data_IF_151352849873
#
_entry.id   IF_151352849873
#
_cell.length_a   1.000
_cell.length_b   1.000
_cell.length_c   1.000
_cell.angle_alpha   90.00
_cell.angle_beta   90.00
_cell.angle_gamma   90.00
#
_symmetry.space_group_name_H-M   'P 1'
#
loop_
_entity.id
_entity.type
_entity.pdbx_description
1 polymer ?
#
# COMPACT_ATOMS: atom_id res chain seq x y z
N UNK A 1 -3.00 19.92 -14.94
CA UNK A 1 -1.64 21.57 -15.01
C UNK A 1 -0.98 21.09 -13.82
N UNK A 2 0.46 21.14 -14.21
CA UNK A 2 1.60 20.54 -13.57
C UNK A 2 2.09 22.01 -12.55
N UNK A 3 2.47 21.73 -11.21
CA UNK A 3 2.76 22.27 -10.71
C UNK A 3 4.05 22.76 -10.16
N UNK A 4 4.68 23.99 -10.45
CA UNK A 4 5.76 24.59 -9.60
C UNK A 4 6.74 23.52 -8.90
N UNK A 5 6.26 23.17 -7.75
CA UNK A 5 6.89 22.71 -6.29
C UNK A 5 5.76 22.09 -5.62
N UNK A 6 6.36 21.11 -5.00
CA UNK A 6 5.45 19.76 -4.24
C UNK A 6 5.13 20.75 -2.59
N UNK A 7 4.97 22.07 -2.46
CA UNK A 7 5.01 22.19 -0.57
C UNK A 7 3.46 23.16 -0.50
N UNK A 8 3.20 22.69 0.85
CA UNK A 8 1.59 23.03 1.05
C UNK A 8 1.21 24.53 0.32
N UNK A 9 2.17 25.82 0.33
CA UNK A 9 1.56 26.82 -0.10
C UNK A 9 1.22 26.85 -1.47
N UNK A 10 2.04 26.35 -2.00
CA UNK A 10 1.87 25.91 -3.83
C UNK A 10 0.24 25.48 -4.80
N UNK A 11 0.09 24.21 -3.36
CA UNK A 11 -0.99 23.55 -3.67
C UNK A 11 -1.95 24.59 -3.76
N UNK A 12 -1.85 25.18 -1.79
CA UNK A 12 -3.35 26.43 -1.73
C UNK A 12 -3.44 27.32 -2.51
N UNK A 13 -2.68 27.73 -3.36
CA UNK A 13 -2.63 29.12 -4.30
C UNK A 13 -3.59 28.27 -5.10
N UNK A 14 -3.11 27.16 -5.86
CA UNK A 14 -3.75 26.36 -7.08
C UNK A 14 -5.03 25.90 -6.50
N UNK A 15 -5.50 25.18 -5.82
CA UNK A 15 -6.72 25.48 -5.24
C UNK A 15 -7.59 26.20 -4.81
N UNK A 16 -7.23 27.42 -4.25
CA UNK A 16 -7.98 28.95 -3.84
C UNK A 16 -8.15 29.84 -6.02
N UNK A 17 -7.25 29.14 -6.37
CA UNK A 17 -7.89 29.41 -8.32
C UNK A 17 -8.12 28.57 -8.99
N UNK A 18 -8.61 27.67 -8.39
CA UNK A 18 -9.89 27.15 -9.19
C UNK A 18 -11.67 27.55 -9.32
N UNK A 19 -11.60 27.94 -10.47
CA UNK A 19 -12.94 28.06 -10.24
C UNK A 19 -14.12 26.76 -9.87
N UNK A 20 -15.45 27.09 -8.65
CA UNK A 20 -16.57 26.31 -8.81
C UNK A 20 -15.21 25.40 -7.01
N UNK A 21 -14.28 26.16 -6.99
CA UNK A 21 -13.26 24.82 -5.79
C UNK A 21 -14.65 24.40 -4.96
N UNK A 22 -15.42 25.09 -4.82
CA UNK A 22 -16.59 24.71 -3.59
C UNK A 22 -17.61 23.51 -3.60
N UNK A 23 -17.39 23.05 -5.28
CA UNK A 23 -18.35 21.97 -5.74
C UNK A 23 -17.33 21.07 -5.72
N UNK A 24 -15.83 20.79 -5.69
CA UNK A 24 -15.26 19.70 -5.37
C UNK A 24 -15.32 18.54 -4.24
N UNK A 25 -15.99 17.50 -4.25
CA UNK A 25 -16.65 16.91 -3.28
C UNK A 25 -15.54 15.62 -2.84
N UNK A 26 -14.62 15.16 -3.46
CA UNK A 26 -13.47 13.75 -3.64
C UNK A 26 -11.64 14.68 -4.26
N UNK A 27 -11.36 14.62 -3.16
CA UNK A 27 -9.73 14.52 -3.87
C UNK A 27 -8.71 13.26 -3.65
N UNK A 28 -8.23 12.74 -4.90
CA UNK A 28 -7.33 11.90 -4.63
C UNK A 28 -5.77 12.49 -4.53
N UNK A 29 -5.23 11.28 -3.80
CA UNK A 29 -3.75 12.38 -3.64
C UNK A 29 -2.95 11.23 -3.00
N UNK A 30 -1.27 10.91 -3.12
CA UNK A 30 -0.32 10.09 -2.72
C UNK A 30 -0.67 10.62 -0.75
N UNK A 31 0.14 9.27 -0.24
CA UNK A 31 0.13 9.73 1.30
C UNK A 31 1.38 11.12 1.28
N UNK A 32 1.08 11.99 0.97
CA UNK A 32 2.06 13.03 1.41
C UNK A 32 1.00 14.49 2.27
N UNK A 33 1.57 14.48 3.51
CA UNK A 33 1.09 15.46 4.27
C UNK A 33 0.77 16.96 3.96
N UNK A 34 1.86 17.80 3.53
CA UNK A 34 1.60 18.83 2.97
C UNK A 34 0.35 18.92 1.59
N UNK A 35 0.00 18.17 0.89
CA UNK A 35 -0.99 18.36 0.50
C UNK A 35 -2.65 17.85 1.01
N UNK A 36 -2.27 16.84 2.19
CA UNK A 36 -3.64 16.43 3.07
C UNK A 36 -3.94 17.76 3.73
N UNK A 37 -2.86 18.87 3.99
CA UNK A 37 -3.13 20.14 4.82
C UNK A 37 -3.44 21.01 4.40
N UNK A 38 -2.79 21.19 2.92
CA UNK A 38 -3.42 22.55 1.99
C UNK A 38 -4.84 21.89 1.69
N UNK A 39 -5.01 20.78 1.81
CA UNK A 39 -6.63 20.47 1.17
C UNK A 39 -7.23 20.57 2.10
N UNK A 40 -7.45 20.39 3.21
CA UNK A 40 -7.78 20.26 4.52
C UNK A 40 -8.51 21.81 4.68
N UNK A 41 -7.57 22.67 4.41
CA UNK A 41 -7.24 24.04 4.69
C UNK A 41 -8.17 24.89 3.00
N UNK A 42 -8.34 24.80 2.36
CA UNK A 42 -8.93 25.05 1.19
C UNK A 42 -10.18 24.51 0.66
N UNK A 43 -10.33 23.26 1.05
CA UNK A 43 -11.50 22.65 0.61
C UNK A 43 -12.12 21.61 1.98
N UNK A 44 -12.41 22.74 3.09
CA UNK A 44 -13.00 21.35 4.13
C UNK A 44 -14.26 20.80 3.92
N UNK A 45 -14.63 20.45 3.01
CA UNK A 45 -15.96 19.80 2.77
C UNK A 45 -15.26 18.85 1.89
N UNK A 46 -14.42 18.49 1.38
CA UNK A 46 -14.26 17.71 0.45
C UNK A 46 -13.55 16.57 0.88
N UNK A 47 -14.23 14.86 0.74
CA UNK A 47 -13.57 13.60 1.05
C UNK A 47 -11.78 13.48 0.27
N UNK A 48 -10.96 12.98 1.57
CA UNK A 48 -9.65 12.79 1.02
C UNK A 48 -9.69 11.80 0.54
N UNK A 49 -8.90 10.74 -0.46
CA UNK A 49 -9.21 9.43 -0.61
C UNK A 49 -7.73 9.76 -1.16
N UNK A 50 -6.92 8.61 -0.27
CA UNK A 50 -5.74 7.88 -1.19
C UNK A 50 -5.41 6.77 -1.94
N UNK A 51 -4.76 7.31 -3.02
CA UNK A 51 -4.81 6.14 -4.19
C UNK A 51 -4.04 4.97 -3.89
N UNK A 52 -5.03 4.48 -3.84
CA UNK A 52 -5.17 2.68 -3.62
C UNK A 52 -3.30 2.31 -4.16
N UNK A 53 -3.24 2.74 -5.34
CA UNK A 53 -1.62 2.29 -5.69
C UNK A 53 -0.56 2.57 -4.75
N UNK A 54 -0.50 3.90 -3.98
CA UNK A 54 0.56 4.19 -3.29
C UNK A 54 0.56 3.57 -1.68
N UNK A 55 -0.48 2.74 -1.49
CA UNK A 55 -1.28 2.42 -0.34
C UNK A 55 -0.68 0.27 -0.36
N UNK A 56 -1.10 -0.08 -2.28
CA UNK A 56 -0.24 -1.17 -2.67
C UNK A 56 0.96 -1.25 -2.40
N UNK A 57 1.81 -0.38 -2.96
CA UNK A 57 3.18 0.07 -3.31
C UNK A 57 3.75 -0.44 -2.06
N UNK A 58 3.55 0.15 -1.00
CA UNK A 58 4.23 0.19 0.56
C UNK A 58 4.58 -0.94 0.71
N UNK A 59 3.43 -1.96 0.84
CA UNK A 59 3.59 -3.91 1.36
C UNK A 59 4.78 -3.93 0.27
N UNK A 60 4.64 -3.59 -1.13
CA UNK A 60 5.50 -4.36 -2.17
C UNK A 60 6.75 -4.14 -2.18
N UNK A 61 6.83 -2.53 -1.52
CA UNK A 61 8.00 -2.20 -0.88
C UNK A 61 8.66 -2.98 0.17
N UNK A 62 8.46 -2.93 0.88
CA UNK A 62 8.48 -3.72 2.31
C UNK A 62 8.77 -5.74 2.09
N UNK A 63 8.26 -5.66 1.45
CA UNK A 63 8.56 -7.44 0.61
C UNK A 63 9.76 -7.45 -0.10
N UNK A 64 10.18 -6.32 -0.69
CA UNK A 64 11.52 -6.29 -1.18
C UNK A 64 12.37 -6.33 -0.62
N UNK A 65 12.67 -5.47 0.33
CA UNK A 65 13.29 -4.96 1.04
C UNK A 65 13.58 -6.21 2.22
N UNK A 66 12.36 -6.69 2.65
CA UNK A 66 12.73 -8.01 3.84
C UNK A 66 13.48 -9.63 2.60
N UNK A 67 13.23 -9.30 1.39
CA UNK A 67 13.71 -10.31 0.52
C UNK A 67 15.21 -10.06 0.35
N UNK A 68 15.81 -8.72 0.15
CA UNK A 68 17.18 -7.86 0.06
C UNK A 68 17.75 -8.49 1.27
N UNK A 69 17.34 -8.28 2.67
CA UNK A 69 18.08 -8.58 3.62
C UNK A 69 18.34 -9.98 3.88
N UNK A 70 17.29 -10.85 3.58
CA UNK A 70 17.08 -12.20 3.63
C UNK A 70 18.14 -12.61 2.70
N UNK A 71 18.10 -12.03 1.41
CA UNK A 71 19.55 -12.41 0.44
C UNK A 71 20.83 -11.93 0.90
N UNK A 72 21.38 -11.09 1.93
CA UNK A 72 22.43 -10.70 2.40
C UNK A 72 22.95 -12.03 3.19
N UNK A 73 22.05 -13.11 3.99
CA UNK A 73 22.41 -14.33 4.49
C UNK A 73 23.19 -15.27 3.85
N UNK A 74 22.63 -15.33 2.20
CA UNK A 74 22.59 -16.13 1.60
C UNK A 74 24.28 -16.61 0.44
N UNK A 75 24.22 -17.91 0.32
CA UNK A 75 25.50 -17.91 -0.73
C UNK A 75 24.66 -17.43 -2.37
N UNK A 76 25.93 -17.19 -3.40
CA UNK A 76 25.43 -16.56 -4.65
C UNK A 76 24.71 -17.85 -4.86
N UNK A 77 24.34 -18.22 -5.17
CA UNK A 77 23.19 -19.91 -5.80
C UNK A 77 21.72 -19.14 -5.54
N UNK A 78 21.84 -19.01 -3.99
CA UNK A 78 20.57 -19.39 -3.19
C UNK A 78 20.25 -17.45 -3.59
N UNK A 79 20.51 -16.80 -3.79
CA UNK A 79 20.47 -15.34 -3.99
C UNK A 79 19.90 -15.26 -5.56
N UNK A 80 20.71 -16.31 -6.50
CA UNK A 80 19.85 -15.88 -7.80
C UNK A 80 18.81 -16.70 -8.03
N UNK A 81 18.28 -17.91 -6.99
CA UNK A 81 17.13 -18.50 -6.66
C UNK A 81 16.13 -17.45 -6.66
N UNK A 82 16.18 -17.09 -5.47
CA UNK A 82 15.38 -15.92 -4.87
C UNK A 82 15.13 -14.51 -5.53
N UNK A 83 16.22 -13.94 -6.43
CA UNK A 83 16.00 -12.92 -7.16
C UNK A 83 15.00 -13.28 -9.04
N UNK A 84 14.86 -14.73 -8.95
CA UNK A 84 14.60 -15.30 -9.77
C UNK A 84 13.06 -15.17 -9.90
N UNK A 85 12.41 -14.95 -8.75
CA UNK A 85 11.41 -14.90 -8.64
C UNK A 85 10.31 -13.59 -8.37
N UNK A 86 11.63 -12.38 -8.17
CA UNK A 86 10.90 -11.34 -7.54
C UNK A 86 9.93 -10.84 -8.15
N UNK A 87 9.52 -10.13 -9.57
CA UNK A 87 8.43 -9.83 -10.31
C UNK A 87 7.76 -10.83 -9.84
N UNK A 88 7.60 -12.43 -9.33
CA UNK A 88 6.38 -12.92 -9.36
C UNK A 88 6.03 -12.58 -8.08
N UNK A 89 6.97 -12.29 -7.15
CA UNK A 89 6.37 -11.88 -5.65
C UNK A 89 5.41 -10.70 -5.50
N UNK A 90 6.13 -9.55 -6.62
CA UNK A 90 5.23 -8.31 -6.52
C UNK A 90 4.26 -8.41 -7.10
N UNK A 91 3.61 -9.35 -7.99
CA UNK A 91 2.97 -9.99 -8.72
C UNK A 91 1.09 -10.33 -8.16
N UNK A 92 0.04 -9.90 -8.56
CA UNK A 92 -1.11 -10.22 -7.74
C UNK A 92 -1.12 -12.16 -7.60
N UNK A 93 -1.66 -12.69 -6.42
CA UNK A 93 -1.66 -14.42 -6.63
C UNK A 93 -2.47 -14.36 -7.72
N UNK A 94 -3.68 -14.09 -8.14
CA UNK A 94 -4.56 -14.27 -8.87
C UNK A 94 -4.40 -14.19 -10.61
N UNK A 95 -2.86 -13.49 -10.71
CA UNK A 95 -2.70 -13.51 -12.01
C UNK A 95 -1.22 -14.16 -12.31
N UNK A 96 -1.11 -15.18 -11.44
CA UNK A 96 -0.21 -15.98 -11.81
C UNK A 96 -0.22 -17.24 -12.22
N UNK A 97 1.29 -17.99 -13.01
CA UNK A 97 0.38 -19.21 -14.09
C UNK A 97 0.99 -19.72 -12.79
N UNK A 98 0.66 -21.63 -13.50
CA UNK A 98 0.71 -22.27 -13.06
C UNK A 98 2.21 -23.09 -12.59
N UNK A 99 3.29 -22.55 -13.93
CA UNK A 99 4.70 -22.81 -13.30
C UNK A 99 5.10 -21.47 -12.50
N UNK A 100 4.59 -20.29 -12.61
CA UNK A 100 4.91 -19.26 -11.18
C UNK A 100 4.67 -19.81 -10.03
N UNK A 101 3.71 -20.18 -9.91
CA UNK A 101 3.05 -20.79 -8.38
C UNK A 101 3.87 -22.23 -8.31
N UNK A 102 4.10 -23.53 -8.70
CA UNK A 102 5.23 -24.04 -9.36
C UNK A 102 6.43 -23.33 -8.22
N UNK A 103 7.00 -22.71 -9.25
CA UNK A 103 7.63 -22.09 -8.59
C UNK A 103 8.51 -21.35 -7.47
N UNK A 104 7.37 -20.35 -7.19
CA UNK A 104 7.40 -20.00 -5.75
C UNK A 104 6.68 -21.02 -4.48
N UNK A 105 6.07 -21.87 -4.50
CA UNK A 105 6.08 -23.33 -3.89
C UNK A 105 7.08 -23.80 -3.59
N UNK A 106 8.43 -23.88 -4.68
CA UNK A 106 9.64 -24.41 -4.14
C UNK A 106 10.46 -23.34 -3.43
N UNK A 107 10.52 -21.83 -3.99
CA UNK A 107 11.22 -21.30 -3.09
C UNK A 107 10.86 -21.25 -1.43
N UNK A 108 9.16 -21.38 -1.40
CA UNK A 108 7.99 -21.27 0.11
C UNK A 108 8.79 -22.25 1.20
N UNK A 109 9.16 -23.55 0.19
CA UNK A 109 9.38 -24.55 1.59
C UNK A 109 10.98 -24.84 1.53
N UNK A 110 11.91 -24.25 1.28
CA UNK A 110 13.53 -23.15 1.30
C UNK A 110 13.43 -22.17 2.33
N UNK A 111 12.53 -21.37 2.12
CA UNK A 111 12.42 -19.72 2.70
C UNK A 111 10.94 -19.59 3.54
N UNK A 112 10.36 -20.12 4.66
CA UNK A 112 8.96 -20.14 5.06
C UNK A 112 8.78 -18.67 5.51
N UNK A 113 9.77 -17.65 6.15
CA UNK A 113 9.35 -16.78 6.12
C UNK A 113 9.16 -15.76 5.27
N UNK A 114 9.73 -15.89 3.77
CA UNK A 114 9.62 -15.12 2.72
C UNK A 114 7.80 -15.70 2.15
N UNK A 115 7.41 -16.80 2.42
CA UNK A 115 6.36 -17.17 2.44
C UNK A 115 5.34 -16.09 3.52
N UNK A 116 5.44 -16.32 4.59
CA UNK A 116 4.67 -15.67 5.45
C UNK A 116 4.53 -14.18 5.12
N UNK A 117 5.49 -13.11 4.54
CA UNK A 117 6.03 -12.37 3.84
C UNK A 117 4.67 -12.07 2.74
N UNK A 118 4.84 -12.77 1.53
CA UNK A 118 3.92 -13.04 0.92
C UNK A 118 2.51 -13.12 0.92
N UNK A 119 2.16 -14.01 1.81
CA UNK A 119 0.95 -14.23 1.87
C UNK A 119 0.09 -13.15 2.98
N UNK A 120 0.99 -12.50 3.98
CA UNK A 120 0.49 -11.14 4.91
C UNK A 120 0.56 -9.74 3.32
N UNK A 121 1.38 -9.71 2.18
CA UNK A 121 1.11 -8.85 1.42
C UNK A 121 -0.22 -8.93 0.54
N UNK A 122 -0.31 -10.27 0.22
CA UNK A 122 -1.75 -10.61 -0.51
C UNK A 122 -2.75 -10.70 0.62
N UNK A 123 -2.95 -10.81 1.86
CA UNK A 123 -4.38 -10.85 2.49
C UNK A 123 -4.48 -9.39 2.89
N UNK A 124 -3.47 -8.41 2.59
CA UNK A 124 -3.47 -6.68 2.97
C UNK A 124 -4.14 -6.12 1.20
N UNK A 125 -3.66 -7.05 0.37
CA UNK A 125 -4.46 -5.94 -1.14
C UNK A 125 -6.01 -7.22 -1.07
N UNK A 126 -6.39 -7.90 -0.30
CA UNK A 126 -7.81 -8.34 -0.08
C UNK A 126 -8.52 -7.47 0.41
N UNK A 127 -7.65 -6.36 1.56
CA UNK A 127 -8.45 -5.35 1.87
C UNK A 127 -9.78 -4.34 0.95
N UNK A 128 -8.52 -4.33 -0.16
CA UNK A 128 -9.18 -3.65 -1.58
C UNK A 128 -10.60 -3.96 -1.89
N UNK A 129 -10.61 -5.34 -1.70
CA UNK A 129 -11.96 -6.45 -2.56
C UNK A 129 -12.71 -6.36 -1.49
N UNK A 130 -12.90 -5.64 -0.14
CA UNK A 130 -13.69 -5.42 0.50
C UNK A 130 -15.51 -4.14 -0.26
N UNK A 131 -16.91 -4.40 -0.20
CA UNK A 131 -17.47 -3.68 -0.73
C UNK A 131 -17.93 -2.24 0.13
N UNK A 132 -17.74 -2.53 1.19
CA UNK A 132 -17.64 -1.71 2.31
C UNK A 132 -16.56 -1.05 2.85
N UNK A 133 -16.31 0.11 3.57
CA UNK A 133 -15.50 0.33 4.72
C UNK A 133 -15.71 -0.04 6.14
N UNK A 134 -16.86 -0.64 6.50
CA UNK A 134 -16.55 -1.18 7.53
C UNK A 134 -16.33 -2.86 7.51
N UNK A 135 -16.36 -3.47 6.56
CA UNK A 135 -15.52 -5.46 6.35
C UNK A 135 -14.28 -4.62 5.80
N UNK A 136 -13.44 -3.53 5.22
CA UNK A 136 -11.98 -3.06 5.00
C UNK A 136 -11.63 -3.06 6.34
N UNK A 137 -11.73 -2.22 7.17
CA UNK A 137 -11.47 -1.75 8.38
C UNK A 137 -11.50 -3.23 9.65
N UNK A 138 -12.55 -4.02 9.48
CA UNK A 138 -12.16 -5.62 10.21
C UNK A 138 -11.34 -5.90 9.43
N UNK A 139 -11.65 -6.18 8.26
CA UNK A 139 -10.24 -6.94 7.53
C UNK A 139 -8.92 -6.23 8.10
N UNK A 140 -8.74 -5.40 8.06
CA UNK A 140 -7.05 -5.22 8.38
C UNK A 140 -7.26 -4.44 9.81
N UNK A 141 -8.14 -4.51 10.64
CA UNK A 141 -7.78 -5.16 12.03
C UNK A 141 -7.12 -6.30 12.65
N UNK A 142 -8.22 -7.10 11.77
CA UNK A 142 -7.80 -8.60 11.62
C UNK A 142 -5.93 -9.01 11.18
N UNK A 143 -5.65 -8.24 9.68
CA UNK A 143 -4.50 -8.30 9.30
C UNK A 143 -3.28 -7.84 10.51
N UNK A 144 -3.56 -6.35 10.93
CA UNK A 144 -2.15 -5.76 11.50
C UNK A 144 -2.15 -6.74 12.71
N UNK A 145 -3.21 -7.11 13.49
CA UNK A 145 -3.05 -8.01 14.38
C UNK A 145 -2.40 -9.05 14.40
N UNK A 146 -2.33 -9.99 13.36
CA UNK A 146 -1.47 -10.65 12.99
C UNK A 146 -0.11 -10.55 12.61
N UNK A 147 0.30 -9.46 11.95
CA UNK A 147 1.68 -8.72 11.72
C UNK A 147 1.94 -8.46 12.30
N UNK A 148 1.66 -7.70 13.82
CA UNK A 148 2.05 -7.26 15.08
C UNK A 148 2.81 -8.98 15.74
N UNK A 149 2.10 -9.94 15.86
CA UNK A 149 2.23 -10.63 16.36
C UNK A 149 3.36 -11.99 16.00
N UNK A 150 3.56 -12.08 14.54
CA UNK A 150 4.43 -12.76 13.52
C UNK A 150 5.44 -12.22 12.66
N UNK A 151 5.29 -10.85 11.96
CA UNK A 151 5.67 -10.53 11.13
C UNK A 151 6.15 -8.63 11.30
N UNK A 152 7.32 -8.64 12.23
CA UNK A 152 7.83 -7.25 12.68
C UNK A 152 8.06 -6.18 11.22
N UNK A 153 8.48 -6.63 10.34
CA UNK A 153 9.01 -5.71 9.28
C UNK A 153 7.97 -5.31 8.71
N UNK A 154 6.67 -5.79 8.88
CA UNK A 154 5.53 -5.51 8.44
C UNK A 154 4.75 -3.98 9.19
N UNK A 155 5.32 -3.97 10.37
CA UNK A 155 5.03 -3.00 11.40
C UNK A 155 4.57 -1.86 10.71
N UNK A 156 5.74 -1.17 10.39
CA UNK A 156 5.78 0.27 9.75
C UNK A 156 4.40 0.72 8.88
N UNK A 157 4.05 -0.47 8.03
CA UNK A 157 2.72 -0.81 7.33
C UNK A 157 1.55 -0.15 8.27
N UNK A 158 1.63 -0.64 9.61
CA UNK A 158 0.47 -0.77 10.27
C UNK A 158 0.38 0.60 10.98
N UNK A 159 1.49 1.00 11.22
CA UNK A 159 1.62 2.44 11.49
C UNK A 159 1.66 3.72 10.67
N UNK A 160 1.73 3.78 9.39
CA UNK A 160 1.46 4.44 8.18
C UNK A 160 -0.14 4.64 8.03
N UNK A 161 -0.68 3.00 7.87
CA UNK A 161 -2.07 3.08 7.82
C UNK A 161 -2.76 3.60 8.89
N UNK A 162 -2.18 3.67 9.90
CA UNK A 162 -3.22 4.14 11.23
C UNK A 162 -3.22 5.78 11.32
N UNK A 163 -2.19 6.45 11.02
CA UNK A 163 -1.39 7.46 10.25
C UNK A 163 -2.75 7.70 9.32
N UNK A 164 -2.92 7.59 8.36
CA UNK A 164 -3.43 7.79 6.96
C UNK A 164 -5.20 7.01 6.59
N UNK A 165 -5.71 6.75 8.32
CA UNK A 165 -6.68 6.04 8.09
C UNK A 165 -8.31 5.97 7.51
N UNK A 166 -7.93 7.66 8.17
CA UNK A 166 -9.45 8.25 7.56
C UNK A 166 -9.49 8.29 6.31
N UNK A 167 -8.63 9.13 5.70
CA UNK A 167 -8.05 8.95 4.02
C UNK A 167 -7.87 7.29 3.35
N UNK A 168 -7.59 6.42 3.62
CA UNK A 168 -6.99 5.54 3.51
C UNK A 168 -9.19 4.83 3.08
N UNK A 169 -9.83 4.27 4.26
CA UNK A 169 -10.79 3.85 4.37
C UNK A 169 -11.96 4.54 3.41
N UNK A 170 -11.42 5.76 2.72
CA UNK A 170 -12.52 6.57 2.52
C UNK A 170 -12.74 6.06 0.89
N UNK A 171 -11.71 5.54 0.43
CA UNK A 171 -11.64 4.62 -0.38
C UNK A 171 -12.93 4.04 -0.77
N UNK A 172 -13.31 3.13 0.05
CA UNK A 172 -14.70 2.41 -0.04
C UNK A 172 -15.94 3.00 0.33
N UNK A 173 -16.24 4.47 0.87
CA UNK A 173 -17.58 5.27 0.65
C UNK A 173 -17.31 6.24 -0.70
N UNK A 174 -16.17 6.69 -1.72
CA UNK A 174 -16.07 7.15 -2.70
C UNK A 174 -15.19 6.57 -3.99
N UNK A 175 -15.93 5.45 -4.35
CA UNK A 175 -15.43 4.54 -5.02
C UNK A 175 -15.15 5.44 -6.44
N UNK A 176 -14.29 5.58 -7.33
CA UNK A 176 -13.92 5.93 -8.46
C UNK A 176 -13.36 5.24 -9.49
#
# INVERSE_FOLDING_TARGET
EMLPKRDKQTVMNYLDSLPDSNNIKVVTMDMYRPYREAVYECLPDAAIVIDRFHVVKLINDVLSDYRKTLCKQLSAAEKKEINSVQKVLNANRKDLTANQNKKLGYIYSKYPELKMAYDLKEEFREIYECTNRRAAVLKYTKWSRKVKQNFSPYISITETVNRWSLEIFNYFDHPY
#
